data_IF_671560744297
#
_entry.id   IF_671560744297
#
_cell.length_a   1.000
_cell.length_b   1.000
_cell.length_c   1.000
_cell.angle_alpha   90.00
_cell.angle_beta   90.00
_cell.angle_gamma   90.00
#
_symmetry.space_group_name_H-M   'P 1'
#
loop_
_entity.id
_entity.type
_entity.pdbx_description
1 polymer ?
#
# COMPACT_ATOMS: atom_id res chain seq x y z
N UNK A 1 6.19 1.16 16.04
CA UNK A 1 5.10 0.38 15.06
C UNK A 1 5.49 -1.00 14.79
N UNK A 2 5.14 -2.32 14.96
CA UNK A 2 5.47 -3.17 14.13
C UNK A 2 4.76 -3.81 13.14
N UNK A 3 4.80 -3.46 11.30
CA UNK A 3 3.46 -3.84 10.41
C UNK A 3 4.04 -5.40 9.99
N UNK A 4 2.56 -6.08 10.21
CA UNK A 4 2.39 -7.25 10.19
C UNK A 4 2.68 -8.09 8.65
N UNK A 5 2.97 -9.02 8.34
CA UNK A 5 3.18 -9.65 6.97
C UNK A 5 1.97 -9.33 5.99
N UNK A 6 0.62 -8.88 6.62
CA UNK A 6 -0.37 -8.31 5.81
C UNK A 6 -0.18 -7.04 5.47
N UNK A 7 0.13 -6.33 6.56
CA UNK A 7 1.07 -4.64 5.79
C UNK A 7 1.49 -4.26 5.11
N UNK A 8 2.76 -5.42 4.90
CA UNK A 8 3.95 -5.80 4.47
C UNK A 8 3.38 -5.72 2.87
N UNK A 9 2.60 -6.92 2.97
CA UNK A 9 2.07 -6.89 1.15
C UNK A 9 1.59 -6.21 0.95
N UNK A 10 0.21 -5.43 1.54
CA UNK A 10 -0.34 -4.19 1.04
C UNK A 10 0.79 -3.15 0.96
N UNK A 11 1.33 -2.90 1.22
CA UNK A 11 2.26 -1.82 1.15
C UNK A 11 3.30 -2.21 -0.31
N UNK A 12 4.06 -2.83 -0.50
CA UNK A 12 4.58 -3.52 -1.63
C UNK A 12 3.98 -3.72 -2.74
N UNK A 13 2.44 -4.38 -2.64
CA UNK A 13 1.62 -4.99 -3.97
C UNK A 13 0.93 -3.06 -4.15
N UNK A 14 0.17 -2.49 -3.42
CA UNK A 14 0.00 -1.18 -4.19
C UNK A 14 1.63 -0.80 -4.62
N UNK A 15 2.42 -0.84 -4.71
CA UNK A 15 3.32 0.08 -4.95
C UNK A 15 4.20 -0.48 -6.24
N UNK A 16 3.47 -1.69 -6.45
CA UNK A 16 3.52 -2.63 -8.10
C UNK A 16 2.33 -1.94 -9.05
N UNK A 17 0.94 -1.84 -8.24
CA UNK A 17 -0.07 -1.79 -9.15
C UNK A 17 0.15 -0.02 -9.37
N UNK A 18 0.82 0.83 -8.95
CA UNK A 18 0.78 2.41 -8.90
C UNK A 18 1.43 2.23 -10.17
N UNK A 19 2.60 2.00 -10.36
CA UNK A 19 3.42 1.83 -11.72
C UNK A 19 2.44 1.50 -13.12
N UNK A 20 2.97 2.37 -13.74
CA UNK A 20 2.96 2.33 -15.52
C UNK A 20 2.84 0.52 -15.86
N UNK A 21 1.72 0.43 -16.61
CA UNK A 21 1.03 -1.62 -16.59
C UNK A 21 2.79 -1.77 -17.32
N UNK A 22 3.54 -2.83 -16.52
CA UNK A 22 4.93 -3.41 -17.33
C UNK A 22 4.32 -4.94 -16.97
N UNK A 23 3.04 -4.85 -16.68
CA UNK A 23 2.51 -6.61 -17.18
C UNK A 23 1.50 -6.70 -17.34
N UNK A 24 2.36 -7.05 -19.22
CA UNK A 24 1.30 -7.65 -20.49
C UNK A 24 0.44 -8.71 -20.13
N UNK A 25 0.65 -9.54 -18.62
CA UNK A 25 -0.08 -10.51 -18.31
C UNK A 25 -0.83 -10.49 -17.61
N UNK A 26 -2.60 -10.68 -18.48
CA UNK A 26 -3.97 -10.26 -17.41
C UNK A 26 -3.43 -11.81 -15.99
N UNK A 27 -3.50 -12.50 -16.36
CA UNK A 27 -3.37 -13.68 -15.42
C UNK A 27 -2.26 -13.22 -13.83
N UNK A 28 -1.45 -12.98 -13.92
CA UNK A 28 -0.45 -12.35 -13.51
C UNK A 28 -1.08 -10.91 -12.15
N UNK A 29 -1.76 -10.63 -13.17
CA UNK A 29 -2.02 -8.81 -12.77
C UNK A 29 -3.20 -9.57 -11.60
N UNK A 30 -4.34 -10.46 -12.20
CA UNK A 30 -5.57 -10.87 -11.41
C UNK A 30 -4.91 -12.08 -10.19
N UNK A 31 -4.18 -12.21 -10.11
CA UNK A 31 -3.37 -13.02 -8.90
C UNK A 31 -3.30 -11.81 -8.04
N UNK A 32 -2.31 -10.81 -8.83
CA UNK A 32 -1.75 -9.84 -7.65
C UNK A 32 -3.33 -9.02 -6.29
N UNK A 33 -4.31 -8.78 -7.92
CA UNK A 33 -5.34 -8.57 -6.86
C UNK A 33 -6.03 -8.66 -5.90
N UNK A 34 -6.09 -10.53 -6.37
CA UNK A 34 -6.25 -11.05 -5.41
C UNK A 34 -5.47 -11.10 -4.05
N UNK A 35 -4.27 -11.42 -4.41
CA UNK A 35 -3.43 -10.91 -3.00
C UNK A 35 -3.59 -9.83 -1.70
N UNK A 36 -3.99 -8.70 -2.84
CA UNK A 36 -4.31 -7.68 -2.03
C UNK A 36 -5.39 -7.36 -1.44
N UNK A 37 -6.98 -8.12 -1.84
CA UNK A 37 -7.67 -8.01 -1.37
C UNK A 37 -7.80 -8.87 -0.14
N UNK A 38 -7.18 -10.20 0.18
CA UNK A 38 -6.48 -11.55 1.44
C UNK A 38 -5.83 -10.07 2.20
N UNK A 39 -4.80 -9.46 1.44
CA UNK A 39 -3.84 -8.87 2.62
C UNK A 39 -4.77 -7.57 3.30
N UNK A 40 -5.74 -6.88 2.78
CA UNK A 40 -6.65 -5.92 3.28
C UNK A 40 -7.21 -6.30 3.95
N UNK A 41 -8.39 -7.50 3.90
CA UNK A 41 -9.14 -8.23 5.30
C UNK A 41 -8.15 -8.35 6.52
N UNK A 42 -7.21 -8.33 6.31
CA UNK A 42 -6.08 -8.90 7.58
C UNK A 42 -5.18 -7.56 8.04
N UNK A 43 -5.58 -6.68 7.17
CA UNK A 43 -4.26 -5.59 7.86
C UNK A 43 -4.63 -5.01 9.22
N UNK A 44 -3.84 -3.99 9.67
CA UNK A 44 -4.13 -3.60 10.58
C UNK A 44 -4.72 -2.36 10.46
N UNK A 45 -6.18 -2.37 10.47
CA UNK A 45 -7.01 -1.08 10.15
C UNK A 45 -7.54 -0.61 11.25
N UNK A 46 -7.01 -0.86 12.70
CA UNK A 46 -6.67 -0.07 13.59
C UNK A 46 -5.24 1.11 13.49
N UNK A 47 -4.33 1.00 12.72
CA UNK A 47 -3.40 1.87 12.46
C UNK A 47 -4.27 2.86 11.56
N UNK A 48 -4.34 4.32 11.86
CA UNK A 48 -4.90 5.27 10.99
C UNK A 48 -3.83 5.40 9.42
N UNK A 49 -2.61 5.39 9.47
CA UNK A 49 -1.51 5.35 8.47
C UNK A 49 -2.12 4.56 7.68
N UNK A 50 -2.62 2.97 8.25
CA UNK A 50 -2.90 1.96 7.03
C UNK A 50 -4.27 2.06 6.29
N UNK A 51 -5.22 2.81 6.95
CA UNK A 51 -6.56 2.98 6.51
C UNK A 51 -6.65 3.42 4.88
N UNK A 52 -5.80 4.23 4.59
CA UNK A 52 -5.58 4.41 2.85
C UNK A 52 -5.35 4.03 1.74
N UNK A 53 -4.55 2.66 2.39
CA UNK A 53 -4.13 1.82 1.89
C UNK A 53 -5.22 0.74 1.70
N UNK A 54 -5.62 0.18 2.85
CA UNK A 54 -6.73 -0.27 3.11
C UNK A 54 -7.75 0.02 1.75
N UNK A 55 -8.29 0.94 1.86
CA UNK A 55 -9.26 1.65 1.10
C UNK A 55 -9.11 1.80 -0.70
N UNK A 56 -7.32 1.89 -0.79
CA UNK A 56 -7.76 1.51 -2.42
C UNK A 56 -7.12 0.10 -2.70
N UNK A 57 -6.99 -0.59 -1.57
CA UNK A 57 -6.25 -2.44 -2.08
C UNK A 57 -8.16 -2.78 -2.53
N UNK A 58 -9.05 -2.24 -1.63
CA UNK A 58 -10.57 -2.50 -1.48
C UNK A 58 -11.40 -1.85 -2.96
N UNK A 59 -10.85 -0.88 -3.27
CA UNK A 59 -11.17 -0.01 -4.87
C UNK A 59 -10.50 -0.65 -6.25
N UNK A 60 -9.11 -1.64 -5.68
CA UNK A 60 -8.45 -2.40 -7.05
C UNK A 60 -9.18 -3.46 -6.90
N UNK A 61 -9.48 -4.35 -5.79
CA UNK A 61 -10.45 -5.39 -5.72
C UNK A 61 -11.62 -5.61 -6.39
N UNK A 62 -12.07 -4.67 -6.15
CA UNK A 62 -13.74 -3.89 -6.83
C UNK A 62 -12.96 -3.49 -8.55
N UNK A 63 -11.97 -3.68 -9.05
CA UNK A 63 -12.22 -2.65 -10.50
C UNK A 63 -11.21 -3.88 -10.52
N UNK A 64 -11.64 -4.73 -11.79
CA UNK A 64 -10.38 -5.44 -12.34
C UNK A 64 -9.97 -5.44 -13.61
N UNK A 65 -10.15 -4.15 -14.08
CA UNK A 65 -9.92 -3.64 -15.49
C UNK A 65 -8.49 -2.95 -15.17
N UNK A 66 -7.85 -2.14 -16.64
CA UNK A 66 -6.63 -1.56 -16.45
C UNK A 66 -6.99 0.08 -15.33
N UNK A 67 -5.66 0.05 -14.27
CA UNK A 67 -6.19 0.70 -13.53
C UNK A 67 -5.91 2.18 -13.69
N UNK A 68 -5.71 2.61 -15.00
CA UNK A 68 -5.68 3.94 -15.49
C UNK A 68 -5.73 5.10 -14.47
N UNK A 69 -7.33 5.02 -14.41
CA UNK A 69 -7.49 6.29 -13.18
C UNK A 69 -6.99 5.95 -12.20
N UNK A 70 -7.11 4.42 -11.05
CA UNK A 70 -6.63 4.08 -10.26
C UNK A 70 -5.02 4.44 -9.41
N UNK A 71 -3.87 4.10 -10.78
CA UNK A 71 -2.90 4.81 -10.41
C UNK A 71 -2.52 5.86 -9.74
N UNK A 72 -3.29 7.14 -9.80
CA UNK A 72 -3.15 8.58 -9.48
C UNK A 72 -3.33 8.21 -7.88
N UNK A 73 -4.51 7.37 -7.21
CA UNK A 73 -4.96 7.45 -5.91
C UNK A 73 -4.28 6.61 -5.71
N UNK A 74 -4.10 5.29 -5.67
CA UNK A 74 -2.75 4.55 -4.90
C UNK A 74 -1.50 5.54 -5.24
N UNK A 75 -0.94 6.06 -5.73
CA UNK A 75 0.06 6.73 -5.49
C UNK A 75 0.25 7.86 -4.41
N UNK A 76 -0.90 8.60 -4.34
CA UNK A 76 -1.20 9.58 -3.14
C UNK A 76 -1.61 8.75 -2.29
N UNK A 77 -2.12 7.95 -1.63
CA UNK A 77 -2.03 7.19 -0.81
C UNK A 77 -0.93 6.54 -0.39
N UNK A 78 0.15 5.91 -1.21
CA UNK A 78 1.38 5.70 -1.09
C UNK A 78 2.62 6.89 -0.55
N UNK A 79 2.31 8.05 -0.99
CA UNK A 79 3.02 9.55 -0.39
C UNK A 79 3.00 9.57 0.82
N UNK A 80 1.43 10.08 0.96
CA UNK A 80 0.93 9.68 2.27
C UNK A 80 1.33 8.89 3.22
N UNK A 81 0.95 7.58 3.55
CA UNK A 81 2.08 6.66 4.36
C UNK A 81 3.60 6.73 4.28
N UNK A 82 4.17 7.00 3.13
CA UNK A 82 5.50 7.52 3.24
C UNK A 82 6.09 8.55 4.16
N UNK A 83 5.46 9.74 3.67
CA UNK A 83 5.57 11.28 4.51
C UNK A 83 5.80 10.99 6.29
N UNK A 84 4.46 10.14 6.32
CA UNK A 84 3.98 9.96 8.00
C UNK A 84 5.31 9.02 8.55
N UNK A 85 5.44 8.07 7.40
CA UNK A 85 6.78 6.77 8.08
C UNK A 85 7.87 7.52 8.13
N UNK A 86 8.47 8.15 6.99
CA UNK A 86 9.83 9.29 7.04
C UNK A 86 9.43 10.52 8.38
N UNK A 87 8.50 11.06 8.33
CA UNK A 87 8.57 11.87 9.87
C UNK A 87 8.72 11.08 11.23
N UNK A 88 8.09 10.07 11.85
CA UNK A 88 8.42 8.76 12.25
C UNK A 88 9.61 8.06 12.74
N UNK A 89 10.13 7.60 11.67
CA UNK A 89 11.44 7.63 11.66
C UNK A 89 12.60 8.34 12.06
N UNK A 90 12.86 9.75 11.56
CA UNK A 90 13.52 10.80 11.64
C UNK A 90 13.45 11.51 13.05
N UNK A 91 12.37 11.23 13.75
CA UNK A 91 12.10 11.79 15.29
C UNK A 91 12.59 10.74 15.94
N UNK A 92 12.61 9.31 15.52
CA UNK A 92 13.30 7.97 16.62
C UNK A 92 14.88 8.46 16.22
N UNK A 93 15.72 8.63 14.76
CA UNK A 93 16.98 9.11 14.56
C UNK A 93 17.53 10.23 15.52
N UNK A 94 16.24 10.78 15.50
CA UNK A 94 17.14 12.37 16.50
C UNK A 94 16.92 12.14 17.70
N UNK A 95 16.42 10.93 18.46
CA UNK A 95 15.77 10.80 19.56
C UNK A 95 17.18 10.43 19.99
N UNK A 96 18.10 9.32 19.17
CA UNK A 96 19.20 8.61 19.20
C UNK A 96 20.60 9.31 19.90
N UNK A 97 20.80 10.70 19.26
CA UNK A 97 21.65 11.53 18.50
C UNK A 97 22.05 12.35 19.52
N UNK A 98 20.68 12.87 20.56
CA UNK A 98 20.81 13.48 21.73
C UNK A 98 21.02 12.62 23.13
N UNK A 99 20.98 11.61 23.22
CA UNK A 99 20.44 10.51 24.27
C UNK A 99 22.20 9.53 23.93
#
# INVERSE_FOLDING_TARGET
>A
MKFSVYDRVLIHGLGLMSRPPLLADPANHKMQVRILAAAAERATAEAEIMRPLIAEADRIASNLGPHGAIAHHVAAAMNRFDESMMAAFWDKARASLNG
#
